data_IF_920170272804
#
_entry.id   IF_920170272804
#
_cell.length_a   1.000
_cell.length_b   1.000
_cell.length_c   1.000
_cell.angle_alpha   90.00
_cell.angle_beta   90.00
_cell.angle_gamma   90.00
#
_symmetry.space_group_name_H-M   'P 1'
#
loop_
_entity.id
_entity.type
_entity.pdbx_description
1 polymer ?
#
# COMPACT_ATOMS: atom_id res chain seq x y z
N UNK A 1 -9.62 23.96 -3.84
CA UNK A 1 -9.69 22.43 -3.45
C UNK A 1 -8.68 21.59 -4.36
N UNK A 2 -7.29 21.23 -3.91
CA UNK A 2 -6.25 20.26 -4.43
C UNK A 2 -7.25 19.16 -4.06
N UNK A 3 -7.42 18.80 -5.45
CA UNK A 3 -7.87 17.09 -5.32
C UNK A 3 -6.67 15.86 -4.93
N UNK A 4 -6.95 15.00 -4.14
CA UNK A 4 -5.97 14.38 -3.23
C UNK A 4 -5.56 13.60 -4.60
N UNK A 5 -4.55 13.66 -5.14
CA UNK A 5 -3.92 12.59 -6.13
C UNK A 5 -3.96 11.13 -5.87
N UNK A 6 -4.83 10.24 -5.84
CA UNK A 6 -4.82 8.82 -5.29
C UNK A 6 -4.45 7.52 -6.13
N UNK A 7 -3.96 7.21 -5.88
CA UNK A 7 -3.11 5.56 -6.11
C UNK A 7 -3.86 4.83 -5.53
N UNK A 8 -3.88 3.43 -6.54
CA UNK A 8 -5.20 1.95 -6.51
C UNK A 8 -4.11 1.08 -6.51
N UNK A 9 -3.88 0.53 -5.18
CA UNK A 9 -2.57 -0.75 -5.24
C UNK A 9 -3.89 -1.86 -4.88
N UNK A 10 -3.70 -3.42 -5.54
CA UNK A 10 -4.33 -3.51 -5.71
C UNK A 10 -3.72 -4.85 -5.55
N UNK A 11 -4.06 -6.40 -4.65
CA UNK A 11 -3.56 -7.63 -4.70
C UNK A 11 -4.40 -8.62 -4.99
N UNK A 12 -3.69 -10.05 -5.06
CA UNK A 12 -4.62 -11.80 -4.53
C UNK A 12 -3.80 -12.00 -3.04
N UNK A 13 -4.66 -12.10 -2.80
CA UNK A 13 -4.40 -13.05 -0.90
C UNK A 13 -5.64 -14.14 -0.90
N UNK A 14 -5.16 -15.18 -0.33
CA UNK A 14 -6.15 -15.60 0.08
C UNK A 14 -5.67 -17.21 1.53
N UNK A 15 -6.86 -17.48 2.21
CA UNK A 15 -6.28 -17.78 3.45
C UNK A 15 -7.09 -19.35 3.06
N UNK A 16 -6.26 -20.10 3.13
CA UNK A 16 -7.05 -21.57 3.03
C UNK A 16 -8.15 -22.22 4.15
N UNK A 17 -8.18 -21.67 5.53
CA UNK A 17 -8.17 -21.99 6.62
C UNK A 17 -9.45 -20.92 6.74
N UNK A 18 -9.62 -20.01 6.21
CA UNK A 18 -10.90 -18.80 6.05
C UNK A 18 -10.84 -17.88 7.20
N UNK A 19 -9.19 -17.82 7.96
CA UNK A 19 -8.96 -16.22 9.07
C UNK A 19 -9.08 -15.32 8.06
N UNK A 20 -9.65 -14.70 8.57
CA UNK A 20 -9.64 -12.67 8.80
C UNK A 20 -8.40 -12.65 8.18
N UNK A 21 -7.94 -12.52 6.61
CA UNK A 21 -6.32 -11.52 6.48
C UNK A 21 -6.26 -9.93 6.52
N UNK A 22 -4.87 -9.72 7.52
CA UNK A 22 -5.00 -7.99 7.68
C UNK A 22 -3.45 -7.59 6.62
N UNK A 23 -3.70 -6.54 6.38
CA UNK A 23 -2.24 -6.03 5.67
C UNK A 23 -1.41 -4.74 5.90
N UNK A 24 -0.35 -4.37 6.34
CA UNK A 24 0.24 -3.70 5.82
C UNK A 24 0.91 -3.53 4.73
N UNK A 25 1.13 -2.39 3.79
CA UNK A 25 1.33 -1.85 2.98
C UNK A 25 2.71 -0.98 3.09
N UNK A 26 3.87 -1.52 2.52
CA UNK A 26 4.79 -0.74 2.72
C UNK A 26 5.25 -0.13 1.14
N UNK A 27 6.47 0.28 0.96
CA UNK A 27 6.71 1.11 -0.45
C UNK A 27 8.71 1.46 -0.02
N UNK A 28 9.41 1.23 -1.13
CA UNK A 28 10.65 0.96 -0.98
C UNK A 28 11.24 2.12 -2.53
N UNK A 29 12.15 2.86 -2.46
CA UNK A 29 12.72 3.83 -3.34
C UNK A 29 14.15 3.05 -3.67
N UNK A 30 14.61 2.25 -2.98
CA UNK A 30 16.12 1.50 -2.64
C UNK A 30 16.14 0.49 -2.95
N UNK A 31 15.33 -0.27 -3.87
CA UNK A 31 15.27 -1.92 -4.22
C UNK A 31 15.30 -2.48 -3.15
N UNK A 32 14.27 -1.79 -2.05
CA UNK A 32 14.07 -2.91 -0.98
C UNK A 32 15.07 -2.76 0.38
N UNK A 33 15.81 -2.09 0.17
CA UNK A 33 17.26 -2.01 1.01
C UNK A 33 16.50 -1.29 2.67
N UNK A 34 15.45 -0.14 2.31
CA UNK A 34 14.50 0.52 3.35
C UNK A 34 13.01 0.23 2.82
N UNK A 35 12.09 0.44 4.03
CA UNK A 35 10.70 0.31 3.32
C UNK A 35 10.12 1.03 4.33
N UNK A 36 9.09 2.38 4.25
CA UNK A 36 8.22 3.06 4.67
C UNK A 36 6.53 2.45 4.56
N UNK A 37 6.46 2.64 5.53
CA UNK A 37 5.03 2.21 6.01
C UNK A 37 4.26 3.58 4.90
N UNK A 38 3.25 2.68 4.14
CA UNK A 38 2.19 3.86 3.34
C UNK A 38 0.79 3.64 3.40
N UNK A 39 0.09 2.58 4.29
CA UNK A 39 -0.86 1.79 4.99
C UNK A 39 -0.70 1.05 5.87
N UNK A 40 -1.40 0.46 6.65
CA UNK A 40 -1.97 -0.47 7.65
C UNK A 40 -3.07 -1.19 8.17
N UNK A 41 -3.42 -2.05 8.91
CA UNK A 41 -4.68 -2.23 9.54
C UNK A 41 -5.68 -2.50 7.95
N UNK A 42 -5.00 -3.47 7.00
CA UNK A 42 -6.22 -3.11 5.68
C UNK A 42 -6.69 -4.58 5.90
N UNK A 43 -8.05 -4.43 5.81
CA UNK A 43 -8.75 -5.72 5.70
C UNK A 43 -8.95 -6.44 3.96
N UNK A 44 -8.99 -5.10 3.09
CA UNK A 44 -9.76 -5.71 1.58
C UNK A 44 -8.08 -5.97 1.02
N UNK A 45 -8.27 -6.58 -0.12
CA UNK A 45 -7.10 -6.89 -1.07
C UNK A 45 -6.65 -5.81 -1.96
N UNK A 46 -7.11 -4.55 -1.45
CA UNK A 46 -6.86 -2.81 -2.32
C UNK A 46 -7.13 -2.14 -1.07
N UNK A 47 -6.27 -1.15 -1.40
CA UNK A 47 -5.82 0.44 -0.39
C UNK A 47 -5.90 1.55 -1.55
N UNK A 48 -6.56 3.02 -1.37
CA UNK A 48 -6.31 4.00 -1.70
C UNK A 48 -5.21 4.38 -0.87
N UNK A 49 -3.97 5.04 -1.65
CA UNK A 49 -2.57 5.75 -1.36
C UNK A 49 -2.35 6.97 -1.83
N UNK A 50 -2.46 8.16 -0.84
CA UNK A 50 -2.01 9.66 -1.68
C UNK A 50 -0.68 9.32 -2.57
N UNK A 51 -0.71 10.06 -3.33
CA UNK A 51 0.61 9.74 -3.89
C UNK A 51 1.51 10.45 -3.33
N UNK A 52 1.21 11.59 -3.01
CA UNK A 52 2.47 12.19 -1.36
C UNK A 52 3.36 11.05 -1.31
N UNK A 53 2.70 9.86 -0.40
CA UNK A 53 3.44 8.70 0.53
C UNK A 53 4.50 8.21 -0.64
N UNK A 54 4.50 8.22 -1.86
CA UNK A 54 5.24 7.36 -2.19
C UNK A 54 6.64 8.35 -3.11
N UNK A 55 6.82 9.37 -2.38
CA UNK A 55 7.94 10.26 -2.30
C UNK A 55 9.50 9.67 -2.42
N UNK A 56 10.03 10.35 -3.04
CA UNK A 56 11.26 9.68 -3.43
C UNK A 56 11.52 8.67 -4.80
N UNK A 57 10.29 8.20 -5.38
CA UNK A 57 10.23 8.07 -6.79
C UNK A 57 10.51 9.20 -7.91
N UNK A 58 11.49 8.74 -8.82
CA UNK A 58 11.04 9.37 -9.75
C UNK A 58 9.85 8.76 -11.07
N UNK A 59 9.15 10.06 -9.94
CA UNK A 59 7.81 9.48 -10.99
C UNK A 59 6.59 10.67 -12.01
#
# INVERSE_FOLDING_TARGET
>A
VYASDLITVTWNAADVDGDDLRFNVQYSTDNGTSWDMVAMNILESQVLIDRENFRGSNQ
#
